data_IF_685340460456
#
_entry.id   IF_685340460456
#
_cell.length_a   1.000
_cell.length_b   1.000
_cell.length_c   1.000
_cell.angle_alpha   90.00
_cell.angle_beta   90.00
_cell.angle_gamma   90.00
#
_symmetry.space_group_name_H-M   'P 1'
#
loop_
_entity.id
_entity.type
_entity.pdbx_description
1 polymer ?
#
# COMPACT_ATOMS: atom_id res chain seq x y z
N UNK A 1 -17.03 -16.12 3.17
CA UNK A 1 -15.62 -15.63 3.16
C UNK A 1 -15.09 -14.32 2.18
N UNK A 2 -14.69 -12.96 3.30
CA UNK A 2 -14.77 -11.99 2.68
C UNK A 2 -13.37 -12.49 1.87
N UNK A 3 -13.07 -12.52 0.54
CA UNK A 3 -11.98 -12.15 0.11
C UNK A 3 -11.03 -10.84 -0.28
N UNK A 4 -10.71 -10.54 0.92
CA UNK A 4 -10.30 -9.05 0.95
C UNK A 4 -8.63 -9.06 -0.24
N UNK A 5 -9.18 -8.46 -1.17
CA UNK A 5 -8.48 -8.49 -2.51
C UNK A 5 -6.97 -7.88 -1.86
N UNK A 6 -6.41 -7.80 -1.04
CA UNK A 6 -5.23 -6.99 -1.05
C UNK A 6 -3.87 -7.32 -1.98
N UNK A 7 -3.89 -5.69 -2.59
CA UNK A 7 -2.64 -5.72 -3.44
C UNK A 7 -1.10 -5.18 -2.65
N UNK A 8 -0.41 -5.94 -3.71
CA UNK A 8 0.69 -5.84 -2.73
C UNK A 8 2.07 -5.43 -3.86
N UNK A 9 2.30 -4.34 -3.24
CA UNK A 9 3.02 -3.59 -4.15
C UNK A 9 4.80 -2.92 -3.76
N UNK A 10 5.81 -3.16 -4.51
CA UNK A 10 6.70 -2.25 -4.12
C UNK A 10 6.86 -1.07 -4.80
N UNK A 11 7.06 -0.12 -3.10
CA UNK A 11 7.39 1.11 -2.92
C UNK A 11 7.95 1.65 -4.21
N UNK A 12 7.46 2.84 -5.25
CA UNK A 12 8.25 3.41 -6.28
C UNK A 12 9.44 4.18 -5.76
N UNK A 13 9.52 4.66 -4.89
CA UNK A 13 10.60 5.60 -4.04
C UNK A 13 11.37 5.07 -3.81
N UNK A 14 11.65 4.04 -3.10
CA UNK A 14 13.10 2.99 -2.46
C UNK A 14 12.96 1.93 -3.23
N UNK A 15 11.99 1.16 -3.91
CA UNK A 15 12.16 0.18 -4.49
C UNK A 15 12.36 -1.28 -3.82
N UNK A 16 12.33 -0.98 -2.30
CA UNK A 16 12.26 -2.24 -1.35
C UNK A 16 11.55 -2.38 -0.53
N UNK A 17 10.46 -1.51 -0.27
CA UNK A 17 9.41 -1.04 0.85
C UNK A 17 8.35 -2.21 0.14
N UNK A 18 7.89 -2.92 1.15
CA UNK A 18 6.96 -4.00 0.34
C UNK A 18 5.79 -3.25 1.20
N UNK A 19 4.71 -2.62 0.26
CA UNK A 19 3.29 -1.81 0.45
C UNK A 19 2.30 -3.17 0.59
N UNK A 20 1.04 -3.34 1.30
CA UNK A 20 0.11 -3.92 1.15
C UNK A 20 -0.88 -3.07 1.62
N UNK A 21 -2.11 -3.59 0.94
CA UNK A 21 -3.14 -2.63 0.66
C UNK A 21 -4.23 -2.88 0.42
N UNK A 22 -5.19 -2.90 1.44
CA UNK A 22 -6.72 -3.53 0.97
C UNK A 22 -7.34 -2.75 -0.36
N UNK A 23 -8.02 -3.73 -0.52
CA UNK A 23 -8.94 -2.85 -2.16
C UNK A 23 -10.19 -1.53 -1.62
N UNK A 24 -10.04 -2.45 -0.11
CA UNK A 24 -11.30 -1.37 0.60
C UNK A 24 -10.59 -0.04 0.83
N UNK A 25 -9.00 0.02 1.24
CA UNK A 25 -8.46 1.17 1.29
C UNK A 25 -8.01 1.84 0.23
N UNK A 26 -7.62 1.44 -1.03
CA UNK A 26 -7.63 2.22 -1.68
C UNK A 26 -9.14 2.76 -2.58
N UNK A 27 -10.16 1.84 -2.15
CA UNK A 27 -11.34 2.91 -2.60
C UNK A 27 -11.68 4.15 -1.66
N UNK A 28 -11.04 3.99 -0.37
CA UNK A 28 -11.33 5.08 0.44
C UNK A 28 -10.46 6.43 0.03
N UNK A 29 -9.56 5.73 -0.70
CA UNK A 29 -8.13 6.93 -0.67
C UNK A 29 -7.64 7.12 0.23
N UNK A 30 -7.14 6.20 1.11
CA UNK A 30 -6.53 6.04 2.49
C UNK A 30 -5.21 6.61 2.24
N UNK A 31 -3.99 7.28 3.14
CA UNK A 31 -2.61 7.18 2.21
C UNK A 31 -2.32 6.38 3.20
N UNK A 32 -1.07 5.72 2.30
CA UNK A 32 -0.33 4.67 3.20
C UNK A 32 1.11 5.07 3.13
N UNK A 33 1.94 4.70 3.84
CA UNK A 33 3.73 4.90 3.73
C UNK A 33 4.18 3.90 4.19
N UNK A 34 5.41 4.27 3.38
CA UNK A 34 6.81 3.47 3.07
C UNK A 34 7.16 2.77 4.36
N UNK A 35 7.53 1.88 5.21
CA UNK A 35 8.21 1.43 6.10
C UNK A 35 9.83 1.78 5.90
N UNK A 36 10.17 2.03 4.81
CA UNK A 36 11.60 2.16 4.36
C UNK A 36 12.00 3.31 4.59
N UNK A 37 11.69 3.89 3.40
CA UNK A 37 12.08 5.88 3.13
C UNK A 37 10.95 6.52 3.56
N UNK A 38 9.66 6.45 4.50
CA UNK A 38 8.42 7.42 4.65
C UNK A 38 7.67 7.89 3.89
N UNK A 39 7.79 7.46 2.36
CA UNK A 39 7.28 7.97 1.26
C UNK A 39 5.52 7.83 1.52
N UNK A 40 4.98 8.65 1.19
CA UNK A 40 3.37 8.33 2.17
C UNK A 40 2.93 8.53 0.28
N UNK A 41 2.06 7.83 -0.30
CA UNK A 41 0.99 7.71 -1.23
C UNK A 41 -0.40 7.11 -1.06
N UNK A 42 -1.41 7.64 -2.01
CA UNK A 42 -2.73 7.93 -1.75
C UNK A 42 -3.08 6.52 -2.31
#
# INVERSE_FOLDING_TARGET
MVSDTVVRFTCPNCGQGIIIRSNKEKKLGLEWKCPVCGYTGP
#
